data_IF_840657877741
#
_entry.id   IF_840657877741
#
_cell.length_a   1.000
_cell.length_b   1.000
_cell.length_c   1.000
_cell.angle_alpha   90.00
_cell.angle_beta   90.00
_cell.angle_gamma   90.00
#
_symmetry.space_group_name_H-M   'P 1'
#
loop_
_entity.id
_entity.type
_entity.pdbx_description
1 polymer ?
#
# COMPACT_ATOMS: atom_id res chain seq x y z
N UNK A 1 23.22 28.45 20.22
CA UNK A 1 22.34 28.36 19.26
C UNK A 1 21.54 27.22 19.69
N UNK A 2 20.13 27.33 19.41
CA UNK A 2 19.19 26.51 19.42
C UNK A 2 19.03 25.56 18.88
N UNK A 3 18.26 24.24 19.29
CA UNK A 3 18.80 23.31 18.12
C UNK A 3 17.56 22.76 17.03
N UNK A 4 16.92 24.03 16.91
CA UNK A 4 15.77 24.11 15.72
C UNK A 4 16.57 24.96 14.65
N UNK A 5 17.35 25.99 15.08
CA UNK A 5 18.89 26.66 14.36
C UNK A 5 19.78 26.48 13.86
N UNK A 6 20.14 25.14 14.71
CA UNK A 6 21.54 23.94 14.33
C UNK A 6 20.92 23.37 13.18
N UNK A 7 19.51 23.14 13.26
CA UNK A 7 19.09 21.86 12.23
C UNK A 7 18.93 22.60 11.15
N UNK A 8 18.46 23.85 10.92
CA UNK A 8 18.32 24.12 10.26
C UNK A 8 19.58 24.76 9.55
N UNK A 9 20.66 25.18 10.35
CA UNK A 9 21.81 25.49 9.72
C UNK A 9 22.29 24.15 9.20
N UNK A 10 22.55 23.51 9.80
CA UNK A 10 22.93 21.83 9.26
C UNK A 10 22.58 21.38 8.18
N UNK A 11 20.96 21.93 8.15
CA UNK A 11 20.60 21.06 6.72
C UNK A 11 20.96 21.57 5.38
N UNK A 12 21.74 23.30 5.28
CA UNK A 12 22.11 23.85 4.05
C UNK A 12 23.56 23.71 4.12
N UNK A 13 24.79 23.23 5.34
CA UNK A 13 25.90 22.98 5.36
C UNK A 13 26.24 22.00 5.47
N UNK A 14 25.11 20.76 4.85
CA UNK A 14 25.42 19.28 4.29
C UNK A 14 25.21 19.47 2.59
N UNK A 15 24.94 20.45 2.03
CA UNK A 15 24.69 20.59 0.52
C UNK A 15 26.41 20.82 0.13
N UNK A 16 26.74 19.81 -0.20
CA UNK A 16 28.34 20.26 -0.66
C UNK A 16 28.56 18.42 -1.82
N UNK A 17 29.20 18.53 -2.32
CA UNK A 17 29.93 17.68 -3.37
C UNK A 17 30.75 16.50 -2.18
N UNK A 18 32.15 17.33 -1.59
CA UNK A 18 32.90 16.33 -1.01
C UNK A 18 32.17 15.68 0.96
N UNK A 19 31.26 16.02 0.76
CA UNK A 19 30.88 15.90 2.41
C UNK A 19 31.81 16.78 3.65
N UNK A 20 31.29 16.74 4.66
CA UNK A 20 31.70 16.89 5.86
C UNK A 20 32.30 15.38 6.99
N UNK A 21 33.14 15.51 7.68
CA UNK A 21 33.45 14.67 8.87
C UNK A 21 32.28 15.13 10.15
N UNK A 22 32.12 14.68 10.90
CA UNK A 22 31.87 14.43 12.13
C UNK A 22 32.58 15.67 12.69
N UNK A 23 33.86 15.72 12.90
CA UNK A 23 34.76 16.56 14.40
C UNK A 23 34.79 17.90 12.95
N UNK A 24 34.33 18.00 11.69
CA UNK A 24 33.92 19.35 11.13
C UNK A 24 32.97 20.01 11.33
N UNK A 25 31.88 19.40 11.58
CA UNK A 25 30.28 19.54 11.84
C UNK A 25 30.09 20.41 13.54
N UNK A 26 30.75 19.34 14.10
CA UNK A 26 31.09 19.75 15.36
C UNK A 26 32.10 21.22 15.81
N UNK A 27 32.85 21.30 15.11
CA UNK A 27 33.77 22.15 15.33
C UNK A 27 32.73 23.75 14.92
N UNK A 28 32.01 23.38 13.72
CA UNK A 28 31.55 24.38 13.24
C UNK A 28 30.21 25.00 13.96
N UNK A 29 29.75 23.57 14.35
CA UNK A 29 28.26 24.23 15.58
C UNK A 29 28.72 24.14 17.09
N UNK A 30 29.81 24.17 16.75
CA UNK A 30 30.53 24.37 18.56
C UNK A 30 29.71 23.27 19.49
N UNK A 31 29.85 21.65 19.13
CA UNK A 31 29.03 20.73 19.98
C UNK A 31 29.75 19.75 19.66
N UNK A 32 29.41 18.86 20.73
CA UNK A 32 29.85 17.55 20.66
C UNK A 32 29.83 16.93 19.41
N UNK A 33 30.57 15.88 19.00
CA UNK A 33 30.37 14.18 18.07
C UNK A 33 28.81 13.82 17.83
N UNK A 34 28.94 13.78 19.24
CA UNK A 34 27.03 12.92 19.80
C UNK A 34 26.52 13.81 19.63
N UNK A 35 26.30 15.25 19.86
CA UNK A 35 25.03 15.59 19.05
C UNK A 35 25.00 15.76 17.94
N UNK A 36 25.91 15.91 17.15
CA UNK A 36 26.13 16.56 15.75
C UNK A 36 25.56 15.17 15.02
N UNK A 37 25.76 13.81 15.96
CA UNK A 37 25.06 12.68 15.43
C UNK A 37 24.00 12.55 15.84
N UNK A 38 23.00 12.63 16.43
CA UNK A 38 21.94 13.00 17.19
C UNK A 38 21.22 13.97 16.35
N UNK A 39 21.83 15.53 15.96
CA UNK A 39 21.02 15.80 15.44
C UNK A 39 21.24 15.42 13.72
N UNK A 40 22.03 14.89 13.10
CA UNK A 40 22.16 13.99 11.45
C UNK A 40 21.40 13.03 11.99
N UNK A 41 20.83 12.46 12.44
CA UNK A 41 19.70 10.93 13.18
C UNK A 41 18.44 12.29 12.72
N UNK A 42 18.22 12.89 13.55
CA UNK A 42 17.21 13.87 13.46
C UNK A 42 16.53 14.40 12.17
N UNK A 43 17.40 14.63 11.33
CA UNK A 43 17.34 14.94 9.52
C UNK A 43 16.86 13.82 9.06
N UNK A 44 17.19 12.80 9.12
CA UNK A 44 17.05 11.67 8.35
C UNK A 44 15.68 11.24 8.79
N UNK A 45 15.21 11.08 10.23
CA UNK A 45 13.85 10.97 10.19
C UNK A 45 12.60 11.97 9.67
N UNK A 46 13.27 13.52 9.36
CA UNK A 46 12.45 13.77 9.08
C UNK A 46 12.75 13.86 6.93
N UNK A 47 13.12 13.16 6.53
CA UNK A 47 12.98 12.75 5.42
C UNK A 47 13.64 13.16 4.64
N UNK A 48 15.15 13.91 5.42
CA UNK A 48 16.35 14.17 4.27
C UNK A 48 17.31 13.13 4.20
N UNK A 49 18.01 13.19 2.72
CA UNK A 49 18.86 11.88 2.30
C UNK A 49 20.18 12.55 2.96
N UNK A 50 20.69 12.14 3.89
CA UNK A 50 22.15 11.64 4.19
C UNK A 50 23.10 10.64 3.94
N UNK A 51 24.08 11.20 2.78
CA UNK A 51 25.00 9.97 2.58
C UNK A 51 26.19 10.15 3.61
N UNK A 52 26.55 9.10 3.38
CA UNK A 52 27.99 8.79 4.35
C UNK A 52 28.81 8.08 3.73
N UNK A 53 29.92 8.52 3.17
CA UNK A 53 30.81 7.91 2.48
C UNK A 53 32.27 8.16 3.19
N UNK A 54 33.25 7.32 3.24
CA UNK A 54 34.29 7.71 3.97
C UNK A 54 34.55 8.55 5.65
N UNK A 55 33.42 8.18 6.44
CA UNK A 55 33.14 9.09 7.61
C UNK A 55 32.68 10.90 7.57
N UNK A 56 32.68 10.94 5.70
CA UNK A 56 32.06 12.44 5.60
C UNK A 56 30.65 12.10 5.14
N UNK A 57 29.62 13.02 5.81
CA UNK A 57 28.19 13.07 5.88
C UNK A 57 28.00 13.78 4.73
N UNK A 58 26.88 14.24 3.94
CA UNK A 58 26.53 15.32 2.66
C UNK A 58 25.26 14.77 2.25
N UNK A 59 24.54 15.57 2.25
CA UNK A 59 22.73 15.82 1.66
C UNK A 59 22.83 15.17 0.16
N UNK A 60 22.15 14.27 0.00
CA UNK A 60 21.94 14.25 -1.97
C UNK A 60 20.69 14.50 -1.87
N UNK A 61 19.53 14.87 -1.40
CA UNK A 61 18.04 14.80 -1.57
C UNK A 61 17.62 15.97 -0.08
N UNK A 62 17.03 16.42 -0.79
CA UNK A 62 15.52 17.53 0.23
C UNK A 62 14.50 16.31 -0.02
N UNK A 63 13.73 17.16 0.83
CA UNK A 63 12.35 16.00 1.13
C UNK A 63 11.49 16.33 0.12
N UNK A 64 11.69 15.36 -0.56
CA UNK A 64 10.11 14.78 -1.22
C UNK A 64 9.06 14.66 0.43
N UNK A 65 7.96 15.07 -0.42
CA UNK A 65 7.05 14.76 0.89
C UNK A 65 7.15 12.95 1.25
N UNK A 66 7.44 12.88 2.08
CA UNK A 66 7.50 11.64 2.45
C UNK A 66 5.94 10.74 1.70
N UNK A 67 6.08 10.18 0.58
CA UNK A 67 4.83 9.69 -0.18
C UNK A 67 4.50 8.78 0.48
N UNK A 68 3.18 8.32 1.98
CA UNK A 68 2.98 7.21 2.36
C UNK A 68 2.38 6.84 1.46
N UNK A 69 3.04 5.50 0.68
CA UNK A 69 2.73 4.64 0.33
C UNK A 69 2.00 3.68 1.43
N UNK A 70 0.57 3.01 1.04
CA UNK A 70 0.02 1.28 1.76
C UNK A 70 0.95 0.69 0.51
N UNK A 71 0.89 -1.00 1.83
CA UNK A 71 0.82 -2.00 1.26
C UNK A 71 1.08 -2.67 -0.05
N UNK A 72 -0.20 -2.38 -0.63
CA UNK A 72 -0.72 -2.48 -1.92
C UNK A 72 -0.17 -1.48 -2.75
N UNK A 73 0.33 -0.49 -2.95
CA UNK A 73 1.13 0.65 -3.57
C UNK A 73 2.17 -0.23 -3.86
N UNK A 74 2.90 -0.09 -2.62
CA UNK A 74 4.34 -0.74 -2.66
C UNK A 74 4.63 -2.05 -3.29
N UNK A 75 3.29 -2.47 -3.10
CA UNK A 75 3.73 -4.23 -4.10
C UNK A 75 3.49 -3.73 -5.55
N UNK A 76 2.72 -3.00 -6.34
CA UNK A 76 2.34 -2.50 -7.20
C UNK A 76 3.72 -2.27 -7.75
N UNK A 77 4.61 -1.18 -7.35
CA UNK A 77 5.49 -0.26 -7.34
C UNK A 77 6.50 -1.39 -7.62
N UNK A 78 6.81 -2.17 -6.01
CA UNK A 78 7.78 -3.84 -6.37
C UNK A 78 7.46 -4.59 -8.12
N UNK A 79 5.86 -4.59 -8.30
CA UNK A 79 5.54 -5.54 -9.35
C UNK A 79 6.01 -4.92 -10.85
N UNK A 80 5.67 -3.40 -10.92
CA UNK A 80 6.34 -2.74 -12.35
C UNK A 80 8.09 -2.58 -11.90
N UNK A 81 8.60 -2.54 -11.27
CA UNK A 81 9.66 -2.91 -11.00
C UNK A 81 10.94 -3.73 -10.98
N UNK A 82 10.07 -5.08 -10.75
CA UNK A 82 10.21 -6.34 -11.08
C UNK A 82 9.90 -7.02 -12.12
N UNK A 83 9.40 -6.21 -12.94
CA UNK A 83 9.75 -6.99 -14.81
C UNK A 83 10.58 -6.74 -15.62
N UNK A 84 10.40 -6.26 -16.79
CA UNK A 84 11.60 -6.06 -18.12
C UNK A 84 12.72 -4.87 -17.33
N UNK A 85 11.61 -4.28 -16.51
CA UNK A 85 12.80 -3.05 -16.51
C UNK A 85 14.25 -3.32 -15.50
N UNK A 86 13.85 -4.58 -14.62
CA UNK A 86 15.94 -4.97 -14.24
C UNK A 86 16.28 -5.99 -15.65
N UNK A 87 15.83 -6.33 -15.70
CA UNK A 87 16.73 -6.77 -17.15
C UNK A 87 17.17 -6.02 -18.10
N UNK A 88 16.41 -5.38 -18.41
CA UNK A 88 17.27 -4.09 -19.49
C UNK A 88 18.23 -2.96 -19.42
N UNK A 89 17.73 -3.06 -17.59
CA UNK A 89 19.18 -1.44 -17.20
C UNK A 89 20.11 -2.48 -16.54
N UNK A 90 21.26 -1.66 -17.33
CA UNK A 90 22.34 -1.72 -16.64
C UNK A 90 23.15 -0.35 -16.39
N UNK A 91 24.25 -0.50 -15.72
CA UNK A 91 25.30 0.77 -14.80
C UNK A 91 24.13 1.14 -13.81
N UNK A 92 24.48 2.30 -13.68
CA UNK A 92 24.04 3.27 -12.18
C UNK A 92 22.64 2.50 -12.31
N UNK A 93 21.71 2.92 -13.38
CA UNK A 93 20.19 3.14 -12.85
C UNK A 93 19.92 1.81 -12.67
N UNK A 94 20.64 0.41 -13.39
CA UNK A 94 20.37 -0.77 -12.81
C UNK A 94 20.47 -1.21 -11.47
N UNK A 95 21.72 -0.51 -10.87
CA UNK A 95 21.85 -0.66 -9.82
C UNK A 95 20.95 0.03 -8.61
N UNK A 96 20.28 1.64 -8.94
CA UNK A 96 19.36 2.20 -8.23
C UNK A 96 18.24 1.24 -8.35
N UNK A 97 17.66 0.96 -9.47
CA UNK A 97 16.58 -0.06 -9.50
C UNK A 97 16.43 -1.21 -8.17
N UNK A 98 17.78 -1.96 -8.57
CA UNK A 98 18.07 -3.29 -7.21
C UNK A 98 18.09 -2.66 -6.05
N UNK A 99 18.68 -1.51 -5.71
CA UNK A 99 18.74 -1.13 -3.97
C UNK A 99 17.47 -0.74 -3.79
N UNK A 100 16.29 -0.24 -4.85
CA UNK A 100 15.06 0.16 -4.59
C UNK A 100 14.09 -1.07 -4.07
N UNK A 101 14.13 -2.33 -5.36
CA UNK A 101 13.47 -3.40 -5.03
C UNK A 101 13.60 -4.02 -3.35
N UNK A 102 15.40 -3.82 -3.18
CA UNK A 102 15.59 -4.45 -2.32
C UNK A 102 14.80 -3.94 -0.84
N UNK A 103 15.07 -2.69 -0.73
CA UNK A 103 14.14 -1.92 0.15
C UNK A 103 12.76 -1.78 0.18
N UNK A 104 12.00 -1.99 -0.62
CA UNK A 104 10.52 -3.03 -1.11
C UNK A 104 10.30 -3.41 -0.41
N UNK A 105 11.07 -4.64 -0.71
CA UNK A 105 11.44 -6.08 -0.19
C UNK A 105 11.19 -6.08 1.30
N UNK A 106 12.56 -5.29 2.15
CA UNK A 106 12.58 -5.29 3.09
C UNK A 106 10.61 -4.71 3.34
N UNK A 107 10.84 -3.25 3.39
CA UNK A 107 9.82 -2.46 3.91
C UNK A 107 8.39 -3.12 3.90
N UNK A 108 8.05 -4.12 3.29
CA UNK A 108 6.68 -5.14 2.79
C UNK A 108 6.84 -6.37 3.99
N UNK A 109 7.66 -6.92 3.91
CA UNK A 109 8.60 -7.94 5.22
C UNK A 109 8.31 -7.54 6.63
N UNK A 110 8.72 -6.17 7.14
CA UNK A 110 8.88 -5.38 7.97
C UNK A 110 7.06 -5.41 8.55
N UNK A 111 6.32 -4.35 7.63
CA UNK A 111 4.52 -4.45 7.48
C UNK A 111 3.89 -5.46 7.93
N UNK A 112 4.22 -6.83 7.44
CA UNK A 112 3.91 -8.00 7.49
C UNK A 112 4.07 -8.37 8.87
N UNK A 113 5.29 -8.12 9.40
CA UNK A 113 5.70 -8.90 11.03
C UNK A 113 4.88 -7.87 12.02
N UNK A 114 4.90 -6.35 11.46
CA UNK A 114 4.46 -5.46 12.69
C UNK A 114 2.35 -5.62 12.51
N UNK A 115 2.18 -5.42 11.27
CA UNK A 115 0.83 -5.78 11.42
C UNK A 115 0.13 -6.26 10.77
N UNK A 116 0.08 -8.02 11.42
CA UNK A 116 -0.56 -9.19 9.78
C UNK A 116 -1.68 -9.04 9.45
N UNK A 117 -2.86 -8.15 10.10
CA UNK A 117 -3.33 -8.05 9.40
C UNK A 117 -3.96 -6.62 8.05
N UNK A 118 -2.27 -5.99 8.24
CA UNK A 118 -1.84 -5.22 6.65
C UNK A 118 -1.56 -6.04 5.91
N UNK A 119 -1.77 -7.56 6.32
CA UNK A 119 -0.78 -8.05 5.50
C UNK A 119 -2.64 -9.05 4.28
N UNK A 120 -3.40 -8.06 4.52
CA UNK A 120 -4.96 -8.52 3.44
C UNK A 120 -4.43 -7.97 2.34
N UNK A 121 -3.48 -7.62 1.83
CA UNK A 121 -3.30 -8.05 0.41
C UNK A 121 -2.15 -9.15 0.56
N UNK A 122 -2.28 -10.62 0.71
CA UNK A 122 -1.80 -11.82 0.69
C UNK A 122 -2.02 -11.48 -1.20
N UNK A 123 -1.09 -12.17 -1.77
CA UNK A 123 -1.14 -12.37 -3.44
C UNK A 123 -2.66 -13.14 -3.01
N UNK A 124 -3.58 -12.59 -3.50
CA UNK A 124 -5.07 -13.10 -3.91
C UNK A 124 -4.70 -14.67 -4.12
N UNK A 125 -4.97 -15.76 -3.47
CA UNK A 125 -4.96 -16.64 -4.08
C UNK A 125 -5.60 -17.13 -5.42
N UNK A 126 -5.51 -17.88 -6.28
CA UNK A 126 -5.86 -18.24 -7.12
C UNK A 126 -7.68 -17.89 -7.50
N UNK A 127 -8.09 -18.53 -6.37
CA UNK A 127 -9.86 -18.95 -5.83
C UNK A 127 -9.66 -17.58 -5.50
N UNK A 128 -9.57 -16.50 -4.74
CA UNK A 128 -9.87 -15.14 -4.60
C UNK A 128 -9.69 -14.45 -6.12
N UNK A 129 -8.44 -14.56 -6.69
CA UNK A 129 -8.00 -13.79 -8.08
C UNK A 129 -9.16 -14.30 -8.93
N UNK A 130 -9.84 -15.19 -8.83
CA UNK A 130 -11.12 -16.10 -9.93
C UNK A 130 -11.85 -15.65 -9.50
N UNK A 131 -12.33 -15.48 -7.91
CA UNK A 131 -13.47 -14.76 -7.74
C UNK A 131 -13.89 -13.40 -8.32
N UNK A 132 -12.61 -12.89 -7.63
CA UNK A 132 -12.76 -11.11 -7.93
C UNK A 132 -13.13 -10.57 -9.59
N UNK A 133 -12.28 -11.50 -10.40
CA UNK A 133 -12.64 -11.38 -11.83
C UNK A 133 -13.76 -11.45 -12.63
N UNK A 134 -14.64 -12.58 -11.27
CA UNK A 134 -15.79 -12.93 -12.27
C UNK A 134 -17.13 -11.97 -11.64
N UNK A 135 -16.74 -11.67 -10.71
CA UNK A 135 -17.13 -9.83 -10.13
C UNK A 135 -17.05 -8.79 -10.56
N UNK A 136 -16.38 -8.82 -10.83
CA UNK A 136 -15.94 -7.22 -11.92
C UNK A 136 -16.48 -7.53 -13.38
N UNK A 137 -16.36 -8.84 -13.85
CA UNK A 137 -17.08 -9.31 -15.56
C UNK A 137 -18.41 -9.03 -15.20
N UNK A 138 -19.05 -9.46 -13.84
CA UNK A 138 -20.58 -9.20 -13.79
C UNK A 138 -21.27 -8.14 -13.37
N UNK A 139 -20.26 -7.36 -12.68
CA UNK A 139 -20.97 -6.19 -12.82
C UNK A 139 -20.36 -4.90 -13.85
N UNK A 140 -19.86 -5.10 -14.49
CA UNK A 140 -19.49 -4.64 -15.62
C UNK A 140 -20.44 -5.21 -17.02
N UNK A 141 -20.43 -6.32 -16.81
CA UNK A 141 -21.76 -6.38 -17.98
C UNK A 141 -23.15 -6.88 -17.24
N UNK A 142 -23.36 -6.51 -16.25
CA UNK A 142 -25.11 -6.48 -15.69
C UNK A 142 -25.60 -7.60 -15.56
N UNK A 143 -25.20 -8.67 -15.14
CA UNK A 143 -25.11 -10.01 -15.32
C UNK A 143 -24.91 -10.56 -13.70
N UNK A 144 -26.45 -11.70 -13.16
CA UNK A 144 -26.26 -11.67 -11.81
C UNK A 144 -25.43 -12.86 -11.74
N UNK A 145 -25.73 -13.10 -10.35
CA UNK A 145 -24.35 -14.25 -9.82
C UNK A 145 -24.83 -14.95 -9.15
N UNK A 146 -24.72 -16.24 -8.62
CA UNK A 146 -24.39 -16.93 -7.29
C UNK A 146 -23.33 -16.96 -6.71
N UNK A 147 -23.33 -16.75 -5.37
CA UNK A 147 -22.51 -16.83 -4.59
C UNK A 147 -22.16 -17.71 -3.68
N UNK A 148 -21.36 -18.66 -3.35
CA UNK A 148 -21.37 -19.52 -2.63
C UNK A 148 -20.50 -18.70 -1.17
N UNK A 149 -21.73 -18.37 0.15
CA UNK A 149 -21.23 -17.53 0.74
C UNK A 149 -21.56 -17.95 2.28
N UNK A 150 -20.49 -17.99 3.14
CA UNK A 150 -20.31 -18.02 4.50
C UNK A 150 -20.78 -16.94 5.21
N UNK A 151 -21.96 -17.67 5.62
CA UNK A 151 -23.22 -16.70 6.50
C UNK A 151 -22.42 -16.51 8.31
N UNK A 152 -23.01 -15.68 8.93
CA UNK A 152 -22.06 -15.16 10.37
C UNK A 152 -23.49 -15.59 11.10
N UNK A 153 -24.55 -15.61 10.69
CA UNK A 153 -25.96 -16.42 11.59
C UNK A 153 -26.05 -17.74 11.50
N UNK A 154 -26.03 -18.41 10.16
CA UNK A 154 -26.08 -19.88 10.81
C UNK A 154 -24.64 -20.88 10.36
N UNK A 155 -23.54 -20.15 10.28
CA UNK A 155 -22.38 -20.93 10.68
C UNK A 155 -22.02 -21.59 9.11
N UNK A 156 -23.01 -22.08 8.08
CA UNK A 156 -22.73 -23.15 7.25
C UNK A 156 -22.52 -21.88 5.90
N UNK A 157 -21.91 -22.32 4.78
CA UNK A 157 -22.27 -21.83 3.57
C UNK A 157 -23.59 -22.06 2.72
N UNK A 158 -23.77 -20.74 2.40
CA UNK A 158 -25.37 -20.94 1.73
C UNK A 158 -25.27 -20.50 0.31
N UNK A 159 -26.12 -20.54 -0.63
CA UNK A 159 -25.71 -19.88 -2.06
C UNK A 159 -26.86 -19.02 -1.80
N UNK A 160 -26.38 -17.79 -2.56
CA UNK A 160 -27.09 -16.83 -2.90
C UNK A 160 -27.02 -16.04 -3.94
N UNK A 161 -28.10 -16.31 -4.76
CA UNK A 161 -28.39 -15.34 -6.02
C UNK A 161 -28.50 -14.08 -6.10
N UNK A 162 -27.02 -13.41 -6.47
CA UNK A 162 -27.33 -11.84 -6.12
C UNK A 162 -27.42 -11.17 -7.66
N UNK A 163 -27.95 -9.71 -7.52
CA UNK A 163 -27.66 -9.06 -8.76
C UNK A 163 -26.66 -7.71 -8.69
N UNK A 164 -25.21 -8.01 -8.76
CA UNK A 164 -24.11 -7.34 -8.42
C UNK A 164 -24.32 -5.93 -9.22
N UNK A 165 -23.86 -4.65 -8.00
CA UNK A 165 -24.11 -3.49 -8.64
C UNK A 165 -22.87 -2.88 -8.79
N UNK A 166 -21.78 -2.90 -7.53
CA UNK A 166 -20.56 -2.56 -7.65
C UNK A 166 -19.42 -3.03 -6.26
N UNK A 167 -18.46 -3.04 -6.70
CA UNK A 167 -17.00 -3.21 -5.92
C UNK A 167 -16.96 -2.11 -4.88
N UNK A 168 -16.83 -2.42 -3.59
CA UNK A 168 -16.28 -1.21 -2.71
C UNK A 168 -15.43 -1.40 -2.04
N UNK A 169 -14.77 -0.71 -1.26
CA UNK A 169 -13.72 -0.69 0.11
C UNK A 169 -14.53 -0.07 0.77
N UNK A 170 -14.38 -0.56 2.27
CA UNK A 170 -14.66 -0.05 3.54
C UNK A 170 -13.65 -0.58 4.36
N UNK A 171 -12.65 -0.04 4.94
CA UNK A 171 -11.77 0.07 6.23
C UNK A 171 -10.86 -1.02 5.93
N UNK A 172 -10.50 -1.06 4.78
CA UNK A 172 -9.60 -1.86 4.02
C UNK A 172 -10.27 -3.17 3.69
N UNK A 173 -11.32 -3.70 3.65
CA UNK A 173 -12.08 -4.86 3.33
C UNK A 173 -12.78 -4.54 1.97
N UNK A 174 -12.66 -5.80 1.11
CA UNK A 174 -13.71 -5.32 -0.17
C UNK A 174 -14.75 -6.26 0.25
N UNK A 175 -15.97 -5.34 -0.16
CA UNK A 175 -17.73 -5.34 -0.64
C UNK A 175 -17.84 -5.79 -2.11
N UNK A 176 -18.75 -6.49 -2.14
CA UNK A 176 -19.75 -6.67 -3.36
C UNK A 176 -20.91 -5.94 -2.35
N UNK A 177 -21.74 -5.00 -3.27
CA UNK A 177 -22.68 -4.39 -3.04
C UNK A 177 -24.26 -4.79 -4.35
N UNK A 178 -24.94 -5.33 -3.25
CA UNK A 178 -25.59 -6.38 -4.71
C UNK A 178 -27.05 -6.30 -4.21
N UNK A 179 -27.98 -6.41 -5.16
CA UNK A 179 -29.30 -6.96 -4.82
C UNK A 179 -29.41 -8.13 -4.46
N UNK A 180 -29.78 -8.61 -2.97
CA UNK A 180 -29.98 -10.38 -2.76
C UNK A 180 -31.64 -10.41 -3.81
N UNK A 181 -31.09 -11.54 -4.28
CA UNK A 181 -32.76 -12.34 -4.93
C UNK A 181 -34.05 -12.82 -4.01
N UNK A 182 -33.14 -13.54 -2.28
CA UNK A 182 -33.81 -14.10 -2.15
C UNK A 182 -34.69 -13.34 -0.94
N UNK A 183 -34.26 -12.20 -0.60
CA UNK A 183 -34.25 -11.07 0.16
C UNK A 183 -35.08 -9.58 -0.44
N UNK A 184 -34.95 -9.51 -1.53
CA UNK A 184 -35.71 -8.77 -2.71
C UNK A 184 -35.03 -7.55 -2.15
N UNK A 185 -33.80 -7.04 -1.87
CA UNK A 185 -33.03 -6.23 -1.12
C UNK A 185 -32.02 -5.75 -1.16
N UNK A 186 -31.40 -4.28 -0.97
CA UNK A 186 -29.48 -4.06 -0.79
C UNK A 186 -28.97 -4.95 -0.05
N UNK A 187 -28.12 -5.56 -0.10
CA UNK A 187 -27.03 -5.82 0.64
C UNK A 187 -25.38 -5.60 0.69
N UNK A 188 -24.49 -5.86 1.74
CA UNK A 188 -23.27 -5.88 1.28
C UNK A 188 -22.73 -7.60 1.84
N UNK A 189 -22.14 -7.90 0.60
CA UNK A 189 -21.43 -9.13 0.61
C UNK A 189 -19.75 -9.00 1.16
N UNK A 190 -19.29 -9.60 1.92
CA UNK A 190 -17.72 -9.63 2.33
C UNK A 190 -16.94 -9.99 1.06
N UNK A 191 -15.72 -9.85 0.45
CA UNK A 191 -15.41 -10.77 -0.83
C UNK A 191 -14.86 -11.55 -0.05
N UNK A 192 -14.20 -11.41 1.51
CA UNK A 192 -13.73 -12.74 2.21
C UNK A 192 -14.41 -13.80 2.69
N UNK A 193 -15.72 -13.20 2.76
CA UNK A 193 -16.67 -14.77 3.27
C UNK A 193 -17.29 -15.26 1.48
N UNK A 194 -16.67 -14.91 0.72
CA UNK A 194 -17.70 -15.87 -1.08
C UNK A 194 -16.48 -16.51 -1.30
N UNK A 195 -16.74 -17.74 -0.77
CA UNK A 195 -15.96 -19.37 -1.66
C UNK A 195 -15.81 -19.19 -2.66
N UNK A 196 -16.66 -19.41 -3.62
CA UNK A 196 -16.99 -19.23 -5.13
C UNK A 196 -18.22 -18.30 -5.72
N UNK A 197 -18.02 -17.51 -6.90
CA UNK A 197 -18.63 -16.96 -7.70
C UNK A 197 -18.99 -17.51 -8.98
N UNK A 198 -20.08 -17.65 -9.41
CA UNK A 198 -20.96 -17.73 -10.74
C UNK A 198 -21.44 -17.26 -11.56
N UNK A 199 -20.92 -16.51 -12.86
CA UNK A 199 -22.32 -16.22 -13.55
C UNK A 199 -23.47 -16.92 -13.68
N UNK A 200 -24.44 -16.08 -13.55
CA UNK A 200 -25.76 -16.92 -14.41
C UNK A 200 -26.51 -16.40 -15.38
N UNK A 201 -27.49 -16.96 -15.58
CA UNK A 201 -28.10 -17.04 -17.31
C UNK A 201 -29.05 -15.44 -16.95
N UNK A 202 -28.96 -14.44 -17.54
CA UNK A 202 -29.97 -13.34 -17.08
C UNK A 202 -29.39 -11.88 -17.63
N UNK A 203 -29.63 -10.75 -17.10
CA UNK A 203 -29.52 -9.64 -16.66
C UNK A 203 -30.29 -8.93 -15.97
N UNK A 204 -29.97 -7.87 -14.99
CA UNK A 204 -30.80 -6.84 -14.31
C UNK A 204 -30.50 -5.71 -14.27
N UNK A 205 -31.58 -4.95 -14.54
CA UNK A 205 -31.40 -3.28 -14.53
C UNK A 205 -31.05 -2.37 -12.75
N UNK A 206 -29.88 -1.76 -12.70
CA UNK A 206 -29.65 -1.34 -11.41
C UNK A 206 -30.39 -0.09 -11.17
N UNK A 207 -31.16 0.12 -10.11
CA UNK A 207 -31.21 1.43 -9.32
C UNK A 207 -30.39 2.38 -9.54
N UNK A 208 -30.86 3.52 -9.84
CA UNK A 208 -30.34 4.94 -9.97
C UNK A 208 -29.81 5.21 -8.18
N UNK A 209 -28.64 4.98 -7.87
CA UNK A 209 -28.12 6.45 -6.99
C UNK A 209 -28.62 5.08 -5.40
N UNK A 210 -28.04 4.06 -5.69
CA UNK A 210 -28.00 3.41 -4.23
C UNK A 210 -26.61 3.56 -3.00
N UNK A 211 -27.05 4.11 -2.59
CA UNK A 211 -25.80 4.72 -1.82
C UNK A 211 -25.33 3.73 -0.48
N UNK A 212 -24.05 3.52 -0.12
CA UNK A 212 -23.35 1.97 0.40
C UNK A 212 -23.33 2.34 1.75
N UNK A 213 -23.50 3.33 2.32
CA UNK A 213 -23.26 4.33 3.27
C UNK A 213 -24.70 3.50 4.40
N UNK A 214 -26.17 3.27 3.94
CA UNK A 214 -27.08 2.69 4.82
C UNK A 214 -27.68 0.89 4.37
N UNK A 215 -26.84 0.52 3.56
CA UNK A 215 -26.70 -0.99 3.42
C UNK A 215 -26.40 -1.97 4.93
N UNK A 216 -26.59 -2.77 4.73
CA UNK A 216 -26.29 -4.08 5.85
C UNK A 216 -25.82 -4.84 4.90
N UNK A 217 -24.75 -5.31 6.03
CA UNK A 217 -23.86 -6.46 5.76
C UNK A 217 -25.01 -7.97 5.89
N UNK A 218 -24.38 -8.75 5.27
CA UNK A 218 -24.97 -10.62 4.67
C UNK A 218 -24.82 -11.60 5.76
#
# INVERSE_FOLDING_TARGET
MSRAERLFALYFYLDTKSGKTLAELARRFEVSDRTIFRDLSALEASGVLIEQTDGRYRRTGGVARPVAFDSGELELVRLALAGPAIEKSRGPLGRAIRSLVDKLDGALRNRRSENPAESGSAPATAAESAVMQTLELAVRERRPVVLRYRSLTSGGEQDRGVDPWRLLERDGTCFLLARCQVLEGPRLFSLDRIVSARIAPGSFLQPPDVGAESVREA
#
